data_IF_710652280864
#
_entry.id   IF_710652280864
#
_cell.length_a   1.000
_cell.length_b   1.000
_cell.length_c   1.000
_cell.angle_alpha   90.00
_cell.angle_beta   90.00
_cell.angle_gamma   90.00
#
_symmetry.space_group_name_H-M   'P 1'
#
loop_
_entity.id
_entity.type
_entity.pdbx_description
1 polymer ?
#
# COMPACT_ATOMS: atom_id res chain seq x y z
N UNK A 1 0.24 -16.60 -27.91
CA UNK A 1 -0.92 -16.17 -26.92
C UNK A 1 0.53 -15.50 -25.88
N UNK A 2 0.40 -14.24 -25.40
CA UNK A 2 1.55 -13.73 -24.79
C UNK A 2 1.31 -12.19 -24.79
N UNK A 3 0.40 -11.84 -24.05
CA UNK A 3 0.80 -10.19 -23.92
C UNK A 3 -0.56 -9.71 -23.12
N UNK A 4 -0.60 -9.82 -21.71
CA UNK A 4 -1.28 -9.56 -21.15
C UNK A 4 -0.66 -9.38 -19.14
N UNK A 5 1.18 -8.78 -19.42
CA UNK A 5 1.91 -9.17 -18.34
C UNK A 5 2.22 -7.84 -17.92
N UNK A 6 2.53 -7.08 -19.35
CA UNK A 6 2.65 -5.44 -18.94
C UNK A 6 1.78 -4.35 -18.42
N UNK A 7 0.42 -4.60 -18.16
CA UNK A 7 -0.46 -3.48 -17.77
C UNK A 7 -0.84 -3.26 -16.59
N UNK A 8 -0.23 -4.00 -15.21
CA UNK A 8 -0.31 -3.76 -14.18
C UNK A 8 1.12 -3.22 -13.22
N UNK A 9 2.12 -2.47 -14.23
CA UNK A 9 2.97 -2.50 -13.30
C UNK A 9 2.67 -1.26 -12.99
N UNK A 10 1.55 0.21 -12.98
CA UNK A 10 1.08 1.08 -12.80
C UNK A 10 0.21 1.52 -12.39
N UNK A 11 -0.86 0.75 -11.86
CA UNK A 11 -1.65 0.26 -10.93
C UNK A 11 -0.75 0.56 -9.31
N UNK A 12 0.03 -0.25 -9.39
CA UNK A 12 0.88 0.07 -8.34
C UNK A 12 1.94 0.81 -7.60
N UNK A 13 1.40 2.11 -8.02
CA UNK A 13 2.02 3.33 -7.02
C UNK A 13 1.12 3.99 -6.58
N UNK A 14 0.12 3.74 -6.48
CA UNK A 14 -1.26 4.04 -6.50
C UNK A 14 -1.93 3.20 -5.17
N UNK A 15 -1.58 1.78 -5.54
CA UNK A 15 -2.24 0.50 -4.83
C UNK A 15 -1.20 -0.11 -3.86
N UNK A 16 0.04 0.44 -3.91
CA UNK A 16 1.13 0.10 -3.37
C UNK A 16 1.00 0.83 -1.99
N UNK A 17 1.49 2.05 -2.24
CA UNK A 17 1.03 2.65 -0.48
C UNK A 17 -0.63 2.84 -0.08
N UNK A 18 -1.33 2.09 -0.80
CA UNK A 18 -2.49 1.67 0.77
C UNK A 18 -2.22 0.90 0.85
N UNK A 19 -1.59 -0.44 0.42
CA UNK A 19 -0.98 -1.60 0.87
C UNK A 19 0.02 -1.41 2.20
N UNK A 20 0.58 -0.59 2.18
CA UNK A 20 1.64 0.13 3.29
C UNK A 20 0.44 0.59 4.47
N UNK A 21 -0.10 1.26 4.14
CA UNK A 21 -0.41 2.15 5.55
C UNK A 21 -1.62 1.19 6.07
N UNK A 22 -2.28 -0.37 5.83
CA UNK A 22 -2.76 -0.90 6.26
C UNK A 22 -2.32 -2.19 7.09
N UNK A 23 -1.22 -2.15 7.23
CA UNK A 23 -0.26 -3.06 7.49
C UNK A 23 0.06 -2.99 8.92
N UNK A 24 -0.08 -2.63 9.83
CA UNK A 24 -0.03 -2.65 11.06
C UNK A 24 -1.05 -3.19 12.07
N UNK A 25 -2.33 -3.51 11.68
CA UNK A 25 -2.76 -3.98 12.45
C UNK A 25 -4.32 -4.85 11.39
N UNK A 26 -4.45 -5.91 11.63
CA UNK A 26 -5.29 -7.19 11.65
C UNK A 26 -5.26 -7.64 10.16
N UNK A 27 -4.00 -8.67 10.05
CA UNK A 27 -3.94 -9.58 9.55
C UNK A 27 -4.87 -11.13 10.22
N UNK A 28 -6.31 -10.86 10.25
CA UNK A 28 -6.60 -12.04 10.42
C UNK A 28 -7.90 -12.23 9.29
N UNK A 29 -7.65 -13.68 9.05
CA UNK A 29 -8.75 -14.23 8.09
C UNK A 29 -10.14 -13.63 8.09
N UNK A 30 -10.56 -12.94 7.27
CA UNK A 30 -12.06 -12.44 7.04
C UNK A 30 -12.89 -13.40 6.47
N UNK A 31 -13.60 -13.78 7.33
CA UNK A 31 -14.37 -14.64 6.69
C UNK A 31 -15.53 -14.07 5.41
N UNK A 32 -15.77 -14.87 4.39
CA UNK A 32 -16.30 -14.67 3.31
C UNK A 32 -17.67 -14.36 3.38
N UNK A 33 -17.79 -14.23 4.55
CA UNK A 33 -19.74 -13.91 5.04
C UNK A 33 -19.47 -12.68 6.16
N UNK A 34 -19.39 -11.56 6.27
CA UNK A 34 -19.26 -10.67 7.34
C UNK A 34 -20.47 -10.76 8.65
N UNK A 35 -20.63 -11.78 9.55
CA UNK A 35 -21.55 -11.37 10.07
C UNK A 35 -21.48 -10.55 11.24
N UNK A 36 -22.55 -9.62 11.21
CA UNK A 36 -22.69 -8.30 11.93
C UNK A 36 -21.97 -8.84 13.42
N UNK A 37 -20.87 -8.64 14.11
CA UNK A 37 -20.59 -9.12 15.52
C UNK A 37 -21.05 -8.39 16.53
N UNK A 38 -21.82 -8.76 17.26
CA UNK A 38 -22.84 -8.59 17.80
C UNK A 38 -21.71 -7.98 19.20
N UNK A 39 -21.92 -7.01 20.64
CA UNK A 39 -20.59 -6.53 21.49
C UNK A 39 -20.68 -7.70 22.18
N UNK A 40 -21.78 -8.50 22.55
CA UNK A 40 -21.76 -9.97 23.03
C UNK A 40 -20.54 -10.70 22.25
N UNK A 41 -20.87 -10.99 21.02
CA UNK A 41 -19.58 -11.84 20.11
C UNK A 41 -18.40 -11.50 20.45
N UNK A 42 -17.81 -10.07 20.68
CA UNK A 42 -16.92 -9.78 20.66
C UNK A 42 -16.34 -9.82 22.00
N UNK A 43 -16.82 -9.79 22.79
CA UNK A 43 -16.58 -9.71 24.31
C UNK A 43 -16.48 -11.38 24.63
N UNK A 44 -16.90 -12.42 23.77
CA UNK A 44 -16.89 -13.74 23.84
C UNK A 44 -15.54 -14.37 23.59
N UNK A 45 -15.56 -13.50 21.96
CA UNK A 45 -14.00 -13.70 21.05
C UNK A 45 -12.82 -13.63 22.40
N UNK A 46 -12.81 -12.05 22.97
CA UNK A 46 -11.64 -11.70 23.78
C UNK A 46 -11.59 -12.16 24.80
N UNK A 47 -12.62 -12.60 25.71
CA UNK A 47 -12.17 -13.96 26.43
C UNK A 47 -11.44 -15.03 26.44
N UNK A 48 -11.81 -15.23 25.11
CA UNK A 48 -11.13 -16.53 24.40
C UNK A 48 -9.88 -16.63 23.69
N UNK A 49 -9.54 -15.54 23.72
CA UNK A 49 -7.69 -15.17 23.19
C UNK A 49 -6.91 -15.27 24.18
N UNK A 50 -5.52 -15.64 24.17
CA UNK A 50 -4.71 -16.03 25.02
C UNK A 50 -4.23 -14.05 25.61
N UNK A 51 -3.57 -14.79 26.73
CA UNK A 51 -3.09 -12.78 26.99
C UNK A 51 -1.79 -12.44 26.45
N UNK A 52 -1.47 -13.58 25.91
CA UNK A 52 -0.66 -12.85 24.43
C UNK A 52 -1.45 -11.90 23.28
N UNK A 53 -2.38 -12.74 23.10
CA UNK A 53 -3.04 -12.40 22.06
C UNK A 53 -3.76 -11.19 21.90
N UNK A 54 -4.20 -11.02 23.82
CA UNK A 54 -4.72 -9.38 24.16
C UNK A 54 -3.73 -8.57 24.12
N UNK A 55 -2.91 -8.76 24.54
CA UNK A 55 -1.10 -7.68 25.06
C UNK A 55 -1.12 -7.53 23.75
N UNK A 56 -0.99 -7.89 22.47
CA UNK A 56 -0.54 -7.62 20.85
C UNK A 56 -1.55 -6.44 20.48
N UNK A 57 -3.54 -7.09 21.06
CA UNK A 57 -4.06 -6.06 20.39
C UNK A 57 -4.04 -4.84 21.57
N UNK A 58 -3.91 -5.30 22.81
CA UNK A 58 -3.47 -3.76 23.62
C UNK A 58 -2.31 -2.86 22.85
N UNK A 59 -1.25 -3.37 22.34
CA UNK A 59 -0.04 -2.77 22.36
C UNK A 59 -0.66 -1.77 20.95
N UNK A 60 -1.41 -2.53 20.08
CA UNK A 60 -1.71 -1.95 19.00
C UNK A 60 -2.54 -0.79 19.10
N UNK A 61 -3.60 -0.85 19.94
CA UNK A 61 -4.18 -0.02 20.38
C UNK A 61 -3.62 1.36 21.11
N UNK A 62 -3.05 0.78 21.87
CA UNK A 62 -1.97 2.72 22.63
C UNK A 62 -1.35 3.08 21.39
N UNK A 63 -0.45 2.33 20.30
CA UNK A 63 0.26 2.59 19.10
C UNK A 63 -0.84 3.39 18.48
N UNK A 64 -2.04 2.99 18.40
CA UNK A 64 -3.31 4.18 17.56
C UNK A 64 -3.73 5.67 18.41
N UNK A 65 -3.80 5.01 19.46
CA UNK A 65 -4.39 6.30 20.42
C UNK A 65 -3.19 7.49 20.74
N UNK A 66 -1.72 6.99 20.39
CA UNK A 66 -0.57 7.99 20.63
C UNK A 66 -0.57 8.69 19.26
N UNK A 67 -0.99 8.30 18.14
CA UNK A 67 -0.82 8.68 16.53
C UNK A 67 -1.34 10.68 16.53
N UNK A 68 -1.24 11.28 15.81
CA UNK A 68 -1.45 12.60 15.82
C UNK A 68 -2.95 12.06 15.37
N UNK A 69 -3.74 13.85 15.37
CA UNK A 69 -5.32 13.36 15.41
C UNK A 69 -5.59 13.27 13.66
N UNK A 70 -4.63 13.48 13.00
CA UNK A 70 -4.40 13.96 11.60
C UNK A 70 -3.98 12.44 11.11
N UNK A 71 -3.10 11.70 11.90
CA UNK A 71 -2.88 10.65 11.64
C UNK A 71 -3.73 9.48 11.25
N UNK A 72 -4.71 9.74 12.90
CA UNK A 72 -5.68 8.77 12.92
C UNK A 72 -6.84 8.64 12.16
N UNK A 73 -7.68 9.62 12.04
CA UNK A 73 -7.92 10.07 11.03
C UNK A 73 -7.84 9.68 9.27
N UNK A 74 -6.61 9.69 9.30
CA UNK A 74 -6.19 9.33 7.76
C UNK A 74 -6.08 7.76 7.76
N UNK A 75 -5.76 7.18 8.81
CA UNK A 75 -6.08 5.97 9.07
C UNK A 75 -7.36 5.14 8.65
N UNK A 76 -8.15 5.99 9.44
CA UNK A 76 -9.71 5.61 9.50
C UNK A 76 -10.33 5.85 7.75
N UNK A 77 -10.08 6.88 7.18
CA UNK A 77 -10.10 7.19 5.82
C UNK A 77 -9.82 6.09 4.88
N UNK A 78 -8.35 5.32 4.95
CA UNK A 78 -7.93 4.12 4.47
C UNK A 78 -8.82 3.15 4.73
N UNK A 79 -8.93 3.06 5.70
CA UNK A 79 -9.28 1.43 6.41
C UNK A 79 -11.28 1.19 6.40
N UNK A 80 -11.67 2.40 5.83
CA UNK A 80 -13.06 2.61 5.45
C UNK A 80 -13.03 2.41 3.70
N UNK A 81 -12.12 2.86 2.62
CA UNK A 81 -11.42 2.67 1.99
C UNK A 81 -11.39 1.10 1.41
N UNK A 82 -10.79 0.74 2.42
CA UNK A 82 -9.80 -0.80 2.45
C UNK A 82 -11.81 -1.41 2.53
N UNK A 83 -12.52 -1.20 3.18
CA UNK A 83 -13.94 -1.80 3.77
C UNK A 83 -14.67 -1.68 2.71
N UNK A 84 -14.62 -1.36 1.51
CA UNK A 84 -15.14 -0.63 0.29
C UNK A 84 -14.48 -1.15 -0.88
N UNK A 85 -13.29 -1.75 -0.86
CA UNK A 85 -13.51 -2.73 -2.05
C UNK A 85 -13.28 -4.22 -2.07
N UNK A 86 -13.41 -4.52 -3.83
CA UNK A 86 -13.89 -5.98 -3.66
C UNK A 86 -12.62 -6.78 -2.81
N UNK A 87 -13.47 -8.09 -2.97
CA UNK A 87 -12.64 -9.44 -2.49
C UNK A 87 -11.65 -9.75 -2.91
N UNK A 88 -11.26 -9.06 -4.65
CA UNK A 88 -10.35 -9.57 -5.14
C UNK A 88 -9.04 -8.35 -5.09
N UNK A 89 -9.68 -7.16 -5.02
CA UNK A 89 -8.70 -5.90 -4.74
C UNK A 89 -8.09 -6.13 -3.12
N UNK A 90 -8.96 -6.26 -2.62
CA UNK A 90 -8.03 -6.90 -0.78
C UNK A 90 -7.06 -8.09 -0.94
N UNK A 91 -7.18 -8.86 -1.62
CA UNK A 91 -6.47 -9.82 -2.19
C UNK A 91 -5.32 -9.69 -2.44
N UNK A 92 -5.52 -8.63 -3.71
CA UNK A 92 -3.82 -7.99 -4.43
C UNK A 92 -3.57 -6.90 -3.62
N UNK A 93 -4.03 -6.63 -2.64
CA UNK A 93 -3.33 -5.91 -1.86
C UNK A 93 -2.51 -6.82 -0.49
N UNK A 94 -2.88 -7.66 0.11
CA UNK A 94 -2.65 -8.74 0.77
C UNK A 94 -1.40 -9.23 0.11
N UNK A 95 -1.59 -9.75 -0.88
CA UNK A 95 -0.36 -10.33 -1.83
C UNK A 95 0.58 -9.06 -2.15
N UNK A 96 0.61 -8.01 -2.27
CA UNK A 96 1.50 -7.43 -2.54
C UNK A 96 2.03 -6.64 -1.17
N UNK A 97 1.28 -6.92 -0.02
CA UNK A 97 1.94 -6.47 1.75
C UNK A 97 2.91 -7.96 1.93
N UNK A 98 2.29 -9.15 1.59
CA UNK A 98 3.70 -10.19 1.53
C UNK A 98 4.55 -10.33 0.93
N UNK A 99 4.45 -9.78 -0.84
CA UNK A 99 6.05 -9.78 -1.00
C UNK A 99 6.83 -8.60 -1.16
N UNK A 100 5.98 -7.42 -0.27
CA UNK A 100 7.02 -6.12 0.22
C UNK A 100 7.51 -7.02 1.50
N UNK A 101 6.51 -7.98 2.66
CA UNK A 101 7.51 -8.21 3.77
C UNK A 101 8.93 -9.14 3.61
N UNK A 102 8.56 -10.25 2.36
CA UNK A 102 9.83 -10.78 2.09
C UNK A 102 11.08 -9.90 1.34
N UNK A 103 10.89 -8.56 0.94
CA UNK A 103 12.23 -7.69 0.52
C UNK A 103 13.31 -7.71 1.55
N UNK A 104 14.32 -7.41 1.21
CA UNK A 104 15.42 -7.50 2.18
C UNK A 104 15.41 -6.12 2.93
N UNK A 105 15.66 -5.87 3.80
CA UNK A 105 15.62 -4.44 4.99
C UNK A 105 16.07 -3.40 4.34
N UNK A 106 16.77 -3.41 3.50
CA UNK A 106 17.49 -2.03 2.81
C UNK A 106 16.30 -1.83 1.47
N UNK A 107 16.08 -2.71 1.22
CA UNK A 107 14.56 -2.27 0.12
C UNK A 107 13.49 -1.75 0.72
N UNK A 108 12.89 -2.19 1.97
CA UNK A 108 11.74 -2.26 2.37
C UNK A 108 12.46 -0.39 3.14
N UNK A 109 13.08 -0.27 3.65
CA UNK A 109 13.72 1.18 3.88
C UNK A 109 13.69 1.74 2.77
N UNK A 110 14.23 1.51 1.73
CA UNK A 110 14.69 2.76 0.40
C UNK A 110 12.48 2.70 -0.13
N UNK A 111 11.58 2.08 -0.10
CA UNK A 111 10.52 2.43 -0.45
C UNK A 111 9.74 3.64 0.59
N UNK A 112 10.00 2.57 1.92
CA UNK A 112 9.51 3.74 2.97
C UNK A 112 9.71 4.89 2.97
N UNK A 113 11.37 5.01 3.12
CA UNK A 113 11.55 6.36 2.79
C UNK A 113 11.13 7.22 1.07
N UNK A 114 11.19 6.65 0.37
CA UNK A 114 10.58 7.21 -1.07
C UNK A 114 8.89 8.00 -0.64
N UNK A 115 8.46 6.72 0.06
CA UNK A 115 6.69 7.18 0.60
C UNK A 115 6.68 8.51 1.23
N UNK A 116 7.63 8.56 2.27
CA UNK A 116 7.76 9.60 3.29
C UNK A 116 8.00 10.81 2.44
N UNK A 117 8.91 10.80 1.41
CA UNK A 117 9.36 12.11 0.48
C UNK A 117 7.98 12.35 -0.42
N UNK A 118 7.60 11.43 -1.40
CA UNK A 118 6.63 11.44 -1.59
C UNK A 118 5.06 12.29 -1.12
N UNK A 119 5.47 11.82 0.06
CA UNK A 119 3.84 12.57 1.29
C UNK A 119 4.68 13.78 1.68
N UNK A 120 5.56 14.29 1.53
CA UNK A 120 6.24 15.92 1.72
C UNK A 120 6.16 16.15 0.36
N UNK A 121 6.35 15.92 -0.39
CA UNK A 121 5.74 17.27 -2.02
C UNK A 121 4.48 17.72 -1.67
N UNK A 122 4.54 18.73 -2.00
CA UNK A 122 3.42 19.95 -2.09
C UNK A 122 2.02 18.99 -3.05
N UNK A 123 0.87 19.60 -3.21
CA UNK A 123 -0.29 18.63 -3.34
C UNK A 123 0.22 19.04 -5.46
N UNK A 124 0.45 19.96 -5.66
CA UNK A 124 0.68 20.23 -6.91
C UNK A 124 1.25 19.88 -7.84
N UNK A 125 2.73 19.40 -6.51
CA UNK A 125 3.61 18.37 -7.42
C UNK A 125 3.13 17.22 -7.28
N UNK A 126 2.68 16.76 -6.43
CA UNK A 126 2.15 15.29 -6.79
C UNK A 126 1.54 14.84 -7.77
N UNK A 127 -0.29 16.35 -8.41
CA UNK A 127 -0.74 16.05 -9.37
C UNK A 127 -0.14 15.99 -10.88
N UNK A 128 1.07 17.01 -10.70
CA UNK A 128 1.87 17.16 -12.47
C UNK A 128 2.39 15.82 -12.05
N UNK A 129 3.03 14.78 -11.24
CA UNK A 129 3.92 13.67 -11.50
C UNK A 129 2.77 12.57 -11.86
N UNK A 130 1.43 12.87 -10.83
CA UNK A 130 0.07 11.78 -10.78
C UNK A 130 0.18 11.92 -12.65
N UNK A 131 -0.31 12.94 -13.08
CA UNK A 131 -0.91 13.79 -14.67
C UNK A 131 0.38 12.90 -15.84
N UNK A 132 1.83 12.87 -15.47
CA UNK A 132 2.88 12.95 -16.33
C UNK A 132 2.82 11.19 -16.33
N UNK A 133 2.72 10.82 -15.33
CA UNK A 133 2.66 8.89 -15.33
C UNK A 133 1.64 8.73 -15.97
N UNK A 134 0.65 9.14 -16.05
CA UNK A 134 -0.83 8.56 -16.71
C UNK A 134 -0.58 9.08 -18.32
N UNK A 135 -0.22 9.85 -18.28
CA UNK A 135 0.54 10.18 -19.93
C UNK A 135 1.46 9.42 -20.09
N UNK A 136 2.69 8.98 -19.74
CA UNK A 136 3.61 7.79 -19.61
C UNK A 136 2.78 6.29 -19.90
N UNK A 137 1.97 5.87 -19.36
CA UNK A 137 0.98 4.97 -19.39
C UNK A 137 0.22 4.84 -20.69
N UNK A 138 -0.26 6.26 -21.38
CA UNK A 138 -0.95 5.72 -22.85
C UNK A 138 -0.02 5.78 -24.00
N UNK A 139 1.47 6.09 -23.79
CA UNK A 139 2.55 6.00 -24.56
C UNK A 139 2.52 4.50 -25.40
N UNK A 140 2.41 4.27 -26.69
CA UNK A 140 2.92 2.90 -27.22
C UNK A 140 4.36 2.06 -26.57
N UNK A 141 4.43 0.88 -26.52
CA UNK A 141 5.22 0.40 -25.73
C UNK A 141 6.81 0.46 -26.35
N UNK A 142 6.61 1.04 -27.78
CA UNK A 142 7.74 1.04 -28.28
C UNK A 142 8.35 2.88 -28.28
N UNK A 143 7.59 3.74 -28.05
CA UNK A 143 7.65 4.99 -27.67
C UNK A 143 8.22 4.94 -25.67
N UNK A 144 7.86 3.93 -24.79
CA UNK A 144 8.12 4.03 -23.64
C UNK A 144 9.50 3.26 -23.59
N UNK A 145 10.03 2.47 -24.55
CA UNK A 145 11.36 1.91 -24.45
C UNK A 145 12.33 3.37 -25.17
N UNK A 146 11.70 4.01 -25.93
CA UNK A 146 12.34 5.12 -26.30
C UNK A 146 12.83 6.24 -25.48
N UNK A 147 11.58 6.84 -24.80
CA UNK A 147 12.07 7.70 -23.68
C UNK A 147 12.49 6.99 -22.42
N UNK A 148 12.98 5.36 -21.85
CA UNK A 148 13.74 4.61 -21.29
C UNK A 148 14.75 4.83 -21.86
N UNK A 149 15.52 4.59 -23.50
CA UNK A 149 16.82 4.71 -23.46
C UNK A 149 17.42 5.90 -23.19
N UNK A 150 16.29 6.91 -24.22
CA UNK A 150 16.95 8.83 -23.74
C UNK A 150 17.73 8.64 -22.19
N UNK A 151 16.59 8.36 -21.44
CA UNK A 151 16.70 8.70 -20.18
C UNK A 151 17.89 7.90 -19.77
N UNK A 152 17.85 6.79 -20.13
CA UNK A 152 19.51 6.21 -19.66
C UNK A 152 20.72 6.10 -20.18
N UNK A 153 20.65 6.86 -21.51
CA UNK A 153 21.76 7.80 -22.00
C UNK A 153 22.10 9.09 -21.82
N UNK A 154 21.29 9.63 -21.26
CA UNK A 154 21.40 10.99 -20.62
C UNK A 154 22.07 11.12 -19.16
N UNK A 155 21.93 9.65 -17.98
CA UNK A 155 22.31 9.96 -17.32
C UNK A 155 23.73 9.15 -17.15
N UNK A 156 24.01 8.43 -18.11
CA UNK A 156 25.72 8.06 -18.38
C UNK A 156 26.57 8.74 -18.61
N UNK A 157 27.95 9.10 -17.56
CA UNK A 157 28.42 10.27 -18.10
C UNK A 157 28.96 9.57 -18.85
N UNK A 158 28.82 11.00 -20.43
CA UNK A 158 29.65 10.84 -21.39
C UNK A 158 31.44 9.97 -21.20
N UNK A 159 31.59 9.48 -22.06
CA UNK A 159 33.31 8.43 -21.74
C UNK A 159 34.12 9.84 -22.73
N UNK A 160 35.12 10.78 -21.52
CA UNK A 160 35.85 12.14 -22.00
C UNK A 160 36.68 10.94 -22.98
#
# INVERSE_FOLDING_TARGET
MENRRTQDRGQRIIKGFLALLIAVAFFAPLPANPQPSTEENKLQRWQQMSPEERQRIIEKYERWKSLPKEDQERLRKNYERYKSLSPEEREQIKRTFERFRQLPPERRKEILNNYQRWRQLPPERREQILKSYQKWKTLPPEERKRLKKKHYIEKKPRPK
#
